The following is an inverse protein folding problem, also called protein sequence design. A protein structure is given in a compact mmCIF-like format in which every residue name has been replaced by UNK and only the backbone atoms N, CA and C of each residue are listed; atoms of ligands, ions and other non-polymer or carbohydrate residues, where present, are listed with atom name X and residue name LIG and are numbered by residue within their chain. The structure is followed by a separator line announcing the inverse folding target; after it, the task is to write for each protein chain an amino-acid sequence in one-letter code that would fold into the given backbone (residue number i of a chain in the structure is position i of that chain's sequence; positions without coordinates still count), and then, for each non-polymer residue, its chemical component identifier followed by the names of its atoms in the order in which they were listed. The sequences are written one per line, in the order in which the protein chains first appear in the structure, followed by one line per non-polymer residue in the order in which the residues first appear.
data_IF_100052368079
#
_entry.id   IF_100052368079
#
_cell.length_a   1.000
_cell.length_b   1.000
_cell.length_c   1.000
_cell.angle_alpha   90.00
_cell.angle_beta   90.00
_cell.angle_gamma   90.00
#
_symmetry.space_group_name_H-M   'P 1'
#
loop_
_entity.id
_entity.type
_entity.pdbx_description
1 polymer ?
#
# COMPACT_ATOMS: atom_id res chain seq x y z
N UNK A 1 -15.01 -0.78 14.80
CA UNK A 1 -13.78 -1.12 15.17
C UNK A 1 -13.03 0.56 15.45
N UNK A 2 -11.57 0.38 15.28
CA UNK A 2 -10.76 1.62 15.96
C UNK A 2 -9.79 2.12 14.40
N UNK A 3 -10.23 1.15 13.79
CA UNK A 3 -9.39 1.37 12.10
C UNK A 3 -10.12 2.21 11.41
N UNK A 4 -9.42 3.08 10.57
CA UNK A 4 -9.98 4.13 9.41
C UNK A 4 -10.70 3.54 8.19
N UNK A 5 -11.67 3.81 7.52
CA UNK A 5 -12.08 2.99 6.88
C UNK A 5 -11.86 3.77 5.27
N UNK A 6 -11.20 5.06 5.35
CA UNK A 6 -10.49 5.79 4.78
C UNK A 6 -9.40 6.58 4.65
N UNK A 7 -8.61 6.47 3.93
CA UNK A 7 -7.54 7.71 4.12
C UNK A 7 -6.84 8.03 2.64
N UNK A 8 -6.42 9.63 2.89
CA UNK A 8 -5.64 10.19 1.97
C UNK A 8 -4.19 10.59 2.40
N UNK A 9 -3.44 10.10 1.61
CA UNK A 9 -2.12 10.66 2.42
C UNK A 9 -1.28 11.27 0.90
N UNK A 10 -0.60 12.00 0.86
CA UNK A 10 0.39 12.25 -0.24
C UNK A 10 1.73 12.40 0.69
N UNK A 11 2.27 11.20 -0.46
CA UNK A 11 3.98 10.89 -0.39
C UNK A 11 4.96 11.98 -1.11
N UNK A 12 5.88 12.50 -1.02
CA UNK A 12 6.82 13.21 -1.32
C UNK A 12 8.13 12.57 -1.30
N UNK A 13 8.52 12.53 -2.83
CA UNK A 13 9.98 11.93 -2.72
C UNK A 13 11.04 12.94 -3.08
N UNK A 14 12.05 12.13 -2.63
CA UNK A 14 13.38 13.22 -3.16
C UNK A 14 13.42 14.40 -4.56
N UNK A 15 13.20 12.95 -5.56
CA UNK A 15 13.28 13.47 -6.91
C UNK A 15 12.19 14.40 -6.93
N UNK A 16 11.28 14.98 -6.32
CA UNK A 16 10.13 15.61 -6.41
C UNK A 16 8.71 15.28 -7.38
N UNK A 17 8.90 13.58 -7.22
CA UNK A 17 7.51 13.21 -7.43
C UNK A 17 7.11 12.86 -6.38
N UNK A 18 5.30 13.65 -6.47
CA UNK A 18 4.83 12.79 -5.55
C UNK A 18 3.42 12.25 -6.02
N UNK A 19 3.22 11.01 -5.17
CA UNK A 19 2.10 10.24 -5.08
C UNK A 19 0.55 10.61 -4.36
N UNK A 20 -0.52 10.68 -4.53
CA UNK A 20 -1.62 10.97 -3.62
C UNK A 20 -1.96 9.38 -3.83
N UNK A 21 -2.48 8.75 -3.01
CA UNK A 21 -3.06 7.79 -2.11
C UNK A 21 -4.23 7.77 -1.71
N UNK A 22 -5.01 7.22 -1.83
CA UNK A 22 -6.56 7.55 -1.72
C UNK A 22 -7.09 5.96 -1.44
N UNK A 23 -7.62 5.34 -0.35
CA UNK A 23 -8.54 4.18 -0.25
C UNK A 23 -9.56 4.57 0.49
N UNK A 24 -10.79 3.64 0.81
CA UNK A 24 -11.59 3.93 0.77
C UNK A 24 -12.65 2.52 1.15
N UNK A 25 -12.84 1.61 1.96
CA UNK A 25 -13.47 0.61 2.45
C UNK A 25 -14.84 0.79 3.34
N UNK A 26 -16.07 1.53 2.64
CA UNK A 26 -17.03 2.02 2.84
C UNK A 26 -18.03 0.98 2.04
N UNK A 27 -19.11 0.25 2.90
CA UNK A 27 -20.31 -0.36 2.02
C UNK A 27 -20.88 1.01 0.94
N UNK A 28 -21.38 0.55 0.20
CA UNK A 28 -23.02 1.18 -1.08
C UNK A 28 -21.62 2.30 -1.51
N UNK A 29 -20.47 2.52 -1.84
CA UNK A 29 -19.63 3.21 -2.62
C UNK A 29 -19.05 2.77 -3.43
N UNK A 30 -19.03 3.82 -4.62
CA UNK A 30 -18.23 3.66 -5.89
C UNK A 30 -16.93 2.58 -5.70
N UNK A 31 -17.16 1.07 -6.43
CA UNK A 31 -15.69 0.28 -6.18
C UNK A 31 -14.86 1.21 -7.28
N UNK A 32 -13.13 1.63 -7.30
CA UNK A 32 -12.29 1.82 -8.23
C UNK A 32 -10.92 1.10 -7.49
N UNK A 33 -10.72 0.86 -8.40
CA UNK A 33 -9.00 0.06 -8.10
C UNK A 33 -8.16 0.76 -9.67
N UNK A 34 -7.25 1.35 -9.17
CA UNK A 34 -6.32 1.64 -10.16
C UNK A 34 -5.01 2.28 -9.90
N UNK A 35 -4.22 3.03 -10.88
CA UNK A 35 -3.57 3.84 -10.55
C UNK A 35 -3.32 4.46 -11.71
N UNK A 36 -2.85 5.91 -11.78
CA UNK A 36 -2.52 6.88 -12.79
C UNK A 36 -1.20 7.79 -12.54
N UNK A 37 -0.48 7.31 -13.41
CA UNK A 37 1.37 8.33 -13.48
C UNK A 37 1.28 9.14 -14.39
N UNK A 38 1.51 10.50 -14.05
CA UNK A 38 1.57 11.14 -15.25
C UNK A 38 2.75 11.93 -15.36
N UNK A 39 2.94 11.85 -16.41
CA UNK A 39 4.87 12.23 -16.50
C UNK A 39 4.86 13.20 -18.15
N UNK A 40 5.63 13.46 -17.83
CA UNK A 40 5.99 14.84 -18.91
C UNK A 40 5.89 14.46 -20.36
N UNK A 41 6.12 13.23 -20.97
CA UNK A 41 5.17 12.83 -22.30
C UNK A 41 4.04 11.93 -22.62
N UNK A 42 3.12 11.87 -21.18
CA UNK A 42 1.90 10.99 -21.26
C UNK A 42 1.35 10.82 -19.84
N UNK A 43 0.43 10.17 -19.93
CA UNK A 43 -0.54 9.44 -18.69
C UNK A 43 -0.17 7.83 -18.96
N UNK A 44 0.00 7.23 -18.11
CA UNK A 44 -0.25 5.74 -17.46
C UNK A 44 -1.80 5.58 -17.14
N UNK A 45 -2.40 4.92 -17.52
CA UNK A 45 -3.45 4.48 -16.21
C UNK A 45 -3.21 2.19 -16.55
N UNK A 46 -2.92 2.12 -14.73
CA UNK A 46 -3.34 0.66 -14.69
C UNK A 46 -4.28 0.53 -14.06
N UNK A 47 -5.22 -0.28 -14.50
CA UNK A 47 -6.39 -0.84 -13.85
C UNK A 47 -6.36 -2.10 -13.31
N UNK A 48 -7.36 -2.36 -12.11
CA UNK A 48 -7.01 -3.33 -11.11
C UNK A 48 -7.49 -4.60 -11.55
N UNK A 49 -7.64 -4.37 -13.07
CA UNK A 49 -7.99 -6.17 -13.23
C UNK A 49 -6.46 -6.48 -14.52
N UNK A 50 -5.17 -5.27 -14.31
CA UNK A 50 -3.73 -5.48 -14.73
C UNK A 50 -4.28 -4.50 -16.13
N UNK A 51 -5.37 -4.44 -17.08
CA UNK A 51 -4.85 -3.88 -18.66
C UNK A 51 -4.15 -2.50 -18.53
N UNK A 52 -2.88 -2.15 -18.95
CA UNK A 52 -2.61 -0.82 -18.96
C UNK A 52 -2.56 -0.25 -20.22
N UNK A 53 -2.46 1.10 -20.28
CA UNK A 53 -3.36 2.24 -20.97
C UNK A 53 -1.93 2.82 -21.42
N UNK A 54 -1.36 3.74 -21.99
CA UNK A 54 -0.31 4.58 -22.07
C UNK A 54 -1.02 5.52 -23.07
N UNK A 55 -1.25 6.71 -22.41
CA UNK A 55 -1.63 7.68 -23.50
C UNK A 55 -0.74 8.84 -24.16
N UNK A 56 -1.05 9.78 -25.17
CA UNK A 56 -0.01 10.96 -24.64
C UNK A 56 -1.24 12.20 -23.93
N UNK A 57 -0.48 13.47 -24.04
CA UNK A 57 -1.23 14.39 -23.48
C UNK A 57 -2.68 15.06 -24.08
N UNK A 58 -2.40 14.37 -25.73
CA UNK A 58 -3.71 14.95 -26.24
C UNK A 58 -4.92 13.66 -26.45
N UNK A 59 -4.51 12.52 -25.71
CA UNK A 59 -5.42 11.56 -25.34
C UNK A 59 -5.32 10.32 -26.39
N UNK A 60 -4.24 10.38 -27.53
CA UNK A 60 -3.86 9.52 -28.14
C UNK A 60 -3.33 8.05 -27.93
N UNK A 61 -4.17 7.53 -27.78
CA UNK A 61 -3.38 6.19 -27.19
C UNK A 61 -1.96 5.30 -28.06
N UNK A 62 -0.85 5.73 -27.03
CA UNK A 62 0.06 4.88 -27.05
C UNK A 62 0.79 3.99 -27.64
N UNK A 63 0.25 2.73 -26.05
CA UNK A 63 0.46 1.80 -25.95
C UNK A 63 -0.58 1.08 -24.99
N UNK A 64 -1.08 -0.29 -25.81
CA UNK A 64 -1.57 -1.12 -24.79
C UNK A 64 -1.13 -2.24 -24.02
N UNK A 65 -1.52 -2.73 -22.95
CA UNK A 65 -1.14 -3.75 -23.05
C UNK A 65 -2.07 -4.87 -21.70
N UNK A 66 -2.48 -6.44 -22.61
CA UNK A 66 -3.67 -6.73 -21.61
C UNK A 66 -3.29 -8.16 -21.22
N UNK A 67 -3.75 -8.16 -20.18
CA UNK A 67 -3.04 -9.68 -19.44
C UNK A 67 -3.93 -10.98 -19.58
N UNK A 68 -5.17 -10.76 -20.62
CA UNK A 68 -5.87 -11.94 -20.38
C UNK A 68 -5.14 -13.27 -20.74
N UNK A 69 -4.51 -13.26 -21.55
CA UNK A 69 -4.01 -14.71 -21.89
C UNK A 69 -2.86 -14.64 -21.24
N UNK A 70 -2.14 -14.20 -20.16
CA UNK A 70 -1.28 -14.29 -19.53
C UNK A 70 -1.34 -15.33 -17.95
N UNK A 71 -0.22 -15.72 -17.19
CA UNK A 71 0.17 -16.48 -15.94
C UNK A 71 -0.93 -15.77 -15.35
N UNK A 72 -1.22 -16.13 -14.47
CA UNK A 72 -1.41 -14.99 -13.02
C UNK A 72 0.12 -15.21 -12.61
N UNK A 73 0.30 -13.65 -11.86
CA UNK A 73 0.90 -12.70 -11.13
C UNK A 73 1.76 -14.26 -10.52
N UNK A 74 1.16 -14.45 -9.55
CA UNK A 74 1.21 -15.73 -8.11
C UNK A 74 1.45 -17.08 -8.91
N UNK A 75 1.45 -17.29 -10.03
CA UNK A 75 1.85 -18.33 -10.62
C UNK A 75 3.37 -18.23 -11.34
N UNK A 76 3.42 -16.86 -11.72
CA UNK A 76 5.05 -16.11 -12.23
C UNK A 76 5.72 -16.40 -11.17
N UNK A 77 5.34 -15.60 -9.63
CA UNK A 77 6.33 -15.71 -8.57
C UNK A 77 6.83 -17.17 -8.16
N UNK A 78 5.82 -17.88 -8.09
CA UNK A 78 6.21 -19.39 -7.83
C UNK A 78 7.21 -20.09 -8.90
N UNK A 79 6.83 -19.83 -10.18
CA UNK A 79 7.33 -20.27 -11.07
C UNK A 79 9.05 -19.48 -11.07
N UNK A 80 9.20 -18.71 -10.94
CA UNK A 80 10.52 -17.84 -10.64
C UNK A 80 11.39 -18.75 -9.28
N UNK A 81 10.63 -18.86 -8.16
CA UNK A 81 11.15 -18.93 -7.05
C UNK A 81 11.74 -20.50 -6.96
N UNK A 82 10.95 -21.27 -7.83
CA UNK A 82 11.06 -23.18 -8.15
C UNK A 82 12.05 -22.94 -8.77
N UNK A 83 11.97 -22.01 -10.15
CA UNK A 83 13.67 -22.25 -11.01
C UNK A 83 14.76 -21.82 -10.31
N UNK A 84 14.35 -21.02 -9.75
CA UNK A 84 15.87 -20.22 -8.59
C UNK A 84 16.29 -21.62 -7.95
N UNK A 85 15.81 -22.03 -7.16
CA UNK A 85 15.96 -23.31 -6.05
C UNK A 85 16.35 -23.97 -7.13
N UNK A 86 16.00 -24.46 -7.71
CA UNK A 86 16.61 -26.05 -8.86
C UNK A 86 18.10 -25.34 -9.53
N UNK A 87 18.22 -24.09 -9.37
CA UNK A 87 19.78 -23.86 -10.10
C UNK A 87 20.16 -22.93 -9.24
N UNK A 88 20.25 -23.21 -7.93
CA UNK A 88 21.32 -22.67 -6.88
C UNK A 88 21.03 -21.17 -6.74
N UNK A 89 20.23 -20.98 -7.60
CA UNK A 89 20.28 -19.22 -7.76
C UNK A 89 19.80 -18.90 -6.03
N UNK A 90 19.91 -17.37 -5.98
CA UNK A 90 19.12 -17.02 -4.66
C UNK A 90 18.14 -15.83 -5.07
N UNK A 91 16.90 -15.63 -4.61
CA UNK A 91 15.97 -14.57 -4.78
C UNK A 91 16.21 -14.12 -3.31
N UNK A 92 16.35 -12.64 -2.99
CA UNK A 92 15.73 -12.33 -1.94
C UNK A 92 15.23 -10.55 -2.11
N UNK A 93 13.92 -10.85 -1.49
CA UNK A 93 13.00 -9.36 -1.71
C UNK A 93 13.06 -8.94 -0.53
N UNK A 94 13.88 -8.90 0.77
CA UNK A 94 13.82 -8.64 1.88
C UNK A 94 13.46 -7.23 2.34
N UNK A 95 14.74 -6.45 1.66
CA UNK A 95 14.76 -5.03 1.49
C UNK A 95 13.14 -4.54 0.57
N UNK A 96 13.12 -4.87 -0.29
CA UNK A 96 11.60 -4.52 -0.92
C UNK A 96 11.08 -4.54 -0.45
N UNK A 97 10.76 -5.95 0.23
CA UNK A 97 9.21 -6.10 1.01
C UNK A 97 9.65 -5.10 2.14
N UNK A 98 9.85 -5.51 3.06
CA UNK A 98 10.28 -4.22 4.09
C UNK A 98 10.20 -2.79 3.70
N UNK A 99 10.89 -2.28 2.85
CA UNK A 99 10.76 -0.86 2.69
C UNK A 99 9.11 -0.63 1.91
N UNK A 100 8.87 -1.11 1.13
CA UNK A 100 7.36 -1.31 0.69
C UNK A 100 6.06 -0.94 2.06
N UNK A 101 6.43 -2.28 2.80
CA UNK A 101 5.44 -2.28 4.06
C UNK A 101 5.71 -0.90 4.88
N UNK A 102 7.26 -0.64 5.21
CA UNK A 102 7.09 0.66 6.02
C UNK A 102 6.56 1.60 5.15
N UNK A 103 6.35 2.31 3.78
CA UNK A 103 5.59 3.08 3.04
C UNK A 103 3.97 2.95 3.41
N UNK A 104 3.79 2.19 3.49
CA UNK A 104 2.06 1.66 3.59
C UNK A 104 1.70 2.43 5.45
N UNK A 105 2.82 2.30 6.24
CA UNK A 105 3.06 2.01 7.75
C UNK A 105 3.09 3.56 8.17
N UNK A 106 3.98 4.05 7.29
CA UNK A 106 3.65 5.85 7.30
C UNK A 106 2.67 6.75 6.84
N UNK A 107 2.08 5.58 5.99
CA UNK A 107 0.77 6.24 5.57
C UNK A 107 0.18 6.52 6.63
N UNK A 108 0.00 5.02 7.20
CA UNK A 108 -1.28 4.94 8.38
C UNK A 108 -0.68 6.15 9.15
N UNK A 109 0.27 6.33 10.06
CA UNK A 109 1.21 6.65 10.85
C UNK A 109 0.69 8.27 10.77
N UNK A 110 0.61 8.96 9.69
CA UNK A 110 0.33 10.45 8.82
C UNK A 110 -1.25 10.94 9.00
N UNK A 111 -2.09 9.64 8.35
CA UNK A 111 -3.34 10.09 9.11
C UNK A 111 -4.13 9.48 10.23
N UNK A 112 -3.71 9.07 11.27
CA UNK A 112 -3.78 8.58 12.37
C UNK A 112 -3.39 9.61 12.99
N UNK A 113 -2.32 10.47 13.00
CA UNK A 113 -1.57 11.64 13.82
C UNK A 113 -2.47 13.04 13.23
N UNK A 114 -2.26 13.20 12.00
CA UNK A 114 -2.37 14.19 11.18
C UNK A 114 -1.52 14.89 11.43
N UNK A 115 0.04 14.43 11.11
CA UNK A 115 1.20 15.16 11.34
C UNK A 115 2.12 14.75 10.20
N UNK A 116 3.02 15.57 9.65
CA UNK A 116 3.71 15.25 8.05
C UNK A 116 5.43 13.78 9.06
N UNK A 117 5.04 13.00 8.58
CA UNK A 117 5.96 12.01 8.60
C UNK A 117 7.55 11.62 8.00
N UNK A 118 8.36 12.13 8.16
CA UNK A 118 9.80 11.65 7.57
C UNK A 118 9.96 10.27 8.15
N UNK A 119 10.48 9.91 6.76
CA UNK A 119 11.08 8.27 6.61
C UNK A 119 12.14 7.87 7.66
N UNK A 120 12.77 8.67 8.00
CA UNK A 120 14.14 8.47 8.88
C UNK A 120 13.53 8.28 10.48
N UNK A 121 12.04 9.28 10.52
CA UNK A 121 11.57 9.12 11.91
C UNK A 121 10.48 8.03 11.97
N UNK A 122 10.13 7.66 10.66
CA UNK A 122 9.25 6.33 11.02
C UNK A 122 10.29 4.99 10.87
N UNK A 123 11.08 4.90 10.11
CA UNK A 123 11.67 3.56 10.19
C UNK A 123 12.20 3.18 11.51
N UNK A 124 12.86 4.31 12.38
CA UNK A 124 13.42 4.44 13.48
C UNK A 124 12.69 4.62 14.93
N UNK A 125 11.20 4.29 14.41
CA UNK A 125 10.17 5.13 15.69
C UNK A 125 10.07 3.39 16.53
N UNK A 126 9.95 3.67 18.04
CA UNK A 126 9.74 2.99 18.85
C UNK A 126 8.14 2.04 19.44
N UNK A 127 7.53 2.75 17.93
CA UNK A 127 5.99 2.53 18.00
C UNK A 127 6.13 0.77 17.66
N UNK A 128 5.39 0.07 18.81
CA UNK A 128 5.35 -0.92 18.60
C UNK A 128 3.76 -1.46 19.13
N UNK A 129 3.13 -1.88 17.72
CA UNK A 129 1.57 -2.47 17.97
C UNK A 129 1.73 -4.08 18.11
N UNK A 130 2.59 -5.11 18.64
CA UNK A 130 2.19 -5.92 18.82
C UNK A 130 2.69 -6.44 20.30
N UNK A 131 1.65 -7.05 21.12
CA UNK A 131 1.86 -7.52 22.47
C UNK A 131 3.14 -7.80 22.41
N UNK A 132 3.46 -7.67 23.54
CA UNK A 132 5.30 -8.45 24.39
C UNK A 132 4.81 -9.67 25.26
N UNK A 133 3.92 -10.39 24.85
CA UNK A 133 3.46 -11.61 25.50
C UNK A 133 2.48 -12.30 24.60
N UNK A 134 2.62 -12.82 23.64
CA UNK A 134 2.01 -13.55 22.33
C UNK A 134 1.60 -15.02 22.63
N UNK A 135 0.24 -15.43 22.90
CA UNK A 135 -0.16 -16.29 23.41
C UNK A 135 -1.79 -16.25 23.20
N UNK A 136 -2.35 -17.59 23.14
CA UNK A 136 -4.15 -17.35 22.85
C UNK A 136 -4.76 -16.76 24.10
N UNK A 137 -4.47 -16.41 24.87
CA UNK A 137 -5.18 -15.92 25.89
C UNK A 137 -4.55 -14.32 25.97
N UNK A 138 -3.81 -13.42 25.19
CA UNK A 138 -3.13 -12.52 24.87
C UNK A 138 -4.73 -11.22 24.57
N UNK A 139 -4.53 -10.18 25.60
CA UNK A 139 -5.71 -9.42 25.33
C UNK A 139 -5.06 -8.33 23.81
N UNK A 140 -6.47 -7.84 22.91
CA UNK A 140 -5.63 -7.18 21.94
C UNK A 140 -5.46 -5.69 22.70
N UNK A 141 -3.92 -5.16 22.30
CA UNK A 141 -3.59 -3.91 22.81
C UNK A 141 -5.15 -2.86 22.73
N UNK A 142 -5.69 -3.01 22.04
CA UNK A 142 -7.26 -2.19 21.59
C UNK A 142 -8.47 -2.54 22.10
N UNK A 143 -8.92 -2.28 23.46
CA UNK A 143 -10.03 -3.12 23.66
C UNK A 143 -11.69 -1.86 23.22
N UNK A 144 -12.92 -2.56 22.91
CA UNK A 144 -13.74 -2.02 22.93
C UNK A 144 -14.30 -1.48 24.47
N UNK A 145 -15.40 -0.11 24.56
CA UNK A 145 -15.97 0.28 26.10
C UNK A 145 -16.73 -0.79 26.11
N UNK A 146 -17.55 -0.38 27.09
CA UNK A 146 -18.97 -1.58 27.97
C UNK A 146 -20.18 -1.57 26.60
N UNK A 147 -19.83 -0.72 25.77
CA UNK A 147 -20.86 -0.53 24.44
C UNK A 147 -20.59 -1.26 23.36
N UNK A 148 -19.26 -1.91 23.75
CA UNK A 148 -18.93 -2.47 22.36
C UNK A 148 -18.18 -1.41 21.19
N UNK A 149 -17.69 -0.34 21.54
CA UNK A 149 -17.37 1.57 21.07
C UNK A 149 -15.67 0.93 20.94
N UNK A 150 -15.26 1.73 19.89
CA UNK A 150 -13.89 1.93 20.17
C UNK A 150 -13.86 3.11 20.03
N UNK A 151 -12.58 3.59 21.23
CA UNK A 151 -12.36 5.06 20.64
C UNK A 151 -11.59 5.30 19.11
N UNK A 152 -12.00 6.33 18.87
CA UNK A 152 -11.97 6.89 17.29
C UNK A 152 -10.44 7.29 17.86
N UNK A 153 -9.17 7.29 17.07
CA UNK A 153 -8.45 8.30 16.76
C UNK A 153 -8.33 9.90 16.48
N UNK A 154 -7.83 10.70 16.92
CA UNK A 154 -8.01 12.03 16.62
C UNK A 154 -7.03 12.86 16.16
N UNK A 155 -6.48 12.79 14.96
CA UNK A 155 -5.50 13.36 14.12
C UNK A 155 -4.84 14.66 14.54
N UNK A 156 -3.57 15.04 15.25
CA UNK A 156 -3.90 16.44 15.99
C UNK A 156 -3.67 15.97 17.44
N UNK A 157 -4.58 15.40 17.97
CA UNK A 157 -4.38 15.22 19.72
C UNK A 157 -3.66 14.21 20.75
#
# INVERSE_FOLDING_TARGET
GEIFDHHYVEFKYPSGAVIHSQCRHQPGTVRNVNEVLVGTKGVVNLSGNGVVKINDHNGSLLHKYDPKNDLSPYQIEHNKLFKSIRSGGQIDDTEIGATATMTAIMGRMATYTGKLIEWDNAINSDDNLVPENISWNTKPPVLPDQNGKYKIPIPGK
#
